data_IF_201491995838
#
_entry.id   IF_201491995838
#
_cell.length_a   1.000
_cell.length_b   1.000
_cell.length_c   1.000
_cell.angle_alpha   90.00
_cell.angle_beta   90.00
_cell.angle_gamma   90.00
#
_symmetry.space_group_name_H-M   'P 1'
#
loop_
_entity.id
_entity.type
_entity.pdbx_description
1 polymer ?
#
# COMPACT_ATOMS: atom_id res chain seq x y z
N UNK A 1 -9.10 12.77 -4.60
CA UNK A 1 -8.79 12.22 -3.07
C UNK A 1 -9.33 11.69 -1.83
N UNK A 2 -8.86 10.94 -1.10
CA UNK A 2 -9.85 10.24 0.42
C UNK A 2 -10.11 11.80 1.24
N UNK A 3 -11.07 12.03 1.63
CA UNK A 3 -11.35 13.00 2.44
C UNK A 3 -10.59 12.84 3.83
N UNK A 4 -10.13 13.82 4.88
CA UNK A 4 -9.15 13.45 6.03
C UNK A 4 -10.33 14.40 7.03
N UNK A 5 -10.68 13.83 7.99
CA UNK A 5 -10.82 14.68 9.42
C UNK A 5 -10.05 14.18 10.34
N UNK A 6 -10.13 14.54 11.32
CA UNK A 6 -9.53 14.59 12.53
C UNK A 6 -10.95 14.15 13.96
N UNK A 7 -10.56 13.25 15.02
CA UNK A 7 -11.54 13.20 16.43
C UNK A 7 -10.42 12.86 17.15
N UNK A 8 -10.86 12.79 18.35
CA UNK A 8 -10.27 12.74 19.67
C UNK A 8 -11.11 11.97 20.37
N UNK A 9 -10.82 10.54 20.89
CA UNK A 9 -11.06 9.70 21.93
C UNK A 9 -10.36 9.68 23.12
N UNK A 10 -10.58 9.74 24.45
CA UNK A 10 -10.21 9.65 25.71
C UNK A 10 -8.47 9.34 25.57
N UNK A 11 -8.73 8.21 24.62
CA UNK A 11 -6.78 7.76 24.75
C UNK A 11 -6.80 8.03 23.29
N UNK A 12 -7.04 8.37 22.21
CA UNK A 12 -6.64 8.41 21.01
C UNK A 12 -6.72 9.75 20.29
N UNK A 13 -6.02 10.12 19.62
CA UNK A 13 -5.86 10.74 18.21
C UNK A 13 -5.81 10.28 16.93
N UNK A 14 -7.24 10.37 16.22
CA UNK A 14 -7.41 9.83 15.11
C UNK A 14 -7.43 10.58 13.93
N UNK A 15 -7.58 10.40 12.60
CA UNK A 15 -7.34 10.61 11.62
C UNK A 15 -7.93 9.93 10.72
N UNK A 16 -9.21 9.90 10.30
CA UNK A 16 -9.90 9.46 9.80
C UNK A 16 -9.49 9.79 8.24
N UNK A 17 -9.65 8.90 7.37
CA UNK A 17 -9.03 8.48 5.83
C UNK A 17 -10.70 7.91 5.37
N UNK A 18 -11.55 8.83 4.49
CA UNK A 18 -13.11 8.66 4.02
C UNK A 18 -12.50 7.91 2.69
N UNK A 19 -12.56 6.73 2.39
CA UNK A 19 -12.62 5.94 1.39
C UNK A 19 -13.56 5.87 0.22
N UNK A 20 -13.37 6.76 -0.91
CA UNK A 20 -14.55 6.45 -1.60
C UNK A 20 -15.44 5.54 -2.60
N UNK A 21 -16.68 4.79 -2.70
CA UNK A 21 -16.83 3.22 -2.52
C UNK A 21 -17.32 3.26 -3.97
N UNK A 22 -16.81 4.01 -5.05
CA UNK A 22 -17.36 4.19 -6.71
C UNK A 22 -15.61 3.19 -6.89
N UNK A 23 -15.52 2.18 -8.01
CA UNK A 23 -15.01 1.20 -8.73
C UNK A 23 -13.37 2.07 -9.30
N UNK A 24 -13.94 3.25 -9.44
CA UNK A 24 -13.00 4.10 -10.29
C UNK A 24 -11.64 4.89 -9.33
N UNK A 25 -12.41 4.82 -8.47
CA UNK A 25 -11.99 5.34 -7.12
C UNK A 25 -10.69 3.81 -6.29
N UNK A 26 -10.72 3.04 -6.49
CA UNK A 26 -9.75 1.60 -6.05
C UNK A 26 -8.22 2.30 -5.55
N UNK A 27 -7.64 3.50 -6.50
CA UNK A 27 -6.47 3.90 -6.95
C UNK A 27 -6.42 4.09 -5.24
N UNK A 28 -7.17 5.62 -5.32
CA UNK A 28 -7.14 6.20 -3.90
C UNK A 28 -7.78 5.53 -2.56
N UNK A 29 -8.64 4.27 -2.95
CA UNK A 29 -9.05 3.37 -1.50
C UNK A 29 -7.26 2.73 -0.94
N UNK A 30 -6.72 1.96 -1.85
CA UNK A 30 -5.29 1.60 -1.72
C UNK A 30 -4.27 2.76 -1.28
N UNK A 31 -4.25 3.85 -1.49
CA UNK A 31 -3.46 4.73 -0.90
C UNK A 31 -3.73 5.06 0.70
N UNK A 32 -5.22 5.16 0.71
CA UNK A 32 -5.40 5.43 2.18
C UNK A 32 -5.42 4.39 3.13
N UNK A 33 -5.85 3.07 2.19
CA UNK A 33 -5.87 1.62 3.39
C UNK A 33 -4.51 1.69 3.93
N UNK A 34 -3.19 1.58 2.68
CA UNK A 34 -2.15 1.79 2.91
C UNK A 34 -1.78 2.41 4.58
N UNK A 35 -2.17 3.56 4.20
CA UNK A 35 -1.86 4.60 5.68
C UNK A 35 -2.32 4.04 7.30
N UNK A 36 -3.70 3.36 6.82
CA UNK A 36 -4.51 3.06 7.77
C UNK A 36 -3.84 1.84 8.96
N UNK A 37 -3.99 2.08 10.21
CA UNK A 37 -3.27 1.28 10.91
C UNK A 37 -4.34 0.50 11.20
N UNK A 38 -6.25 0.81 11.47
CA UNK A 38 -7.19 -0.08 12.03
C UNK A 38 -7.84 0.45 10.37
N UNK A 39 -9.07 -0.61 10.34
CA UNK A 39 -10.33 -0.29 9.34
C UNK A 39 -11.44 -0.87 10.00
N UNK A 40 -12.48 0.87 9.60
CA UNK A 40 -13.99 0.54 10.00
C UNK A 40 -14.56 -0.06 8.64
N UNK A 41 -15.24 -1.91 8.37
CA UNK A 41 -15.92 -2.05 7.26
C UNK A 41 -16.94 -2.42 7.28
N UNK A 42 -18.14 -1.03 6.71
CA UNK A 42 -19.20 -0.81 6.45
C UNK A 42 -19.92 -1.90 5.72
N UNK A 43 -20.95 -2.87 6.63
CA UNK A 43 -21.90 -3.04 5.22
C UNK A 43 -23.84 -3.07 5.71
N UNK A 44 -24.20 -2.52 5.04
CA UNK A 44 -25.43 -2.47 5.17
C UNK A 44 -26.35 -3.43 5.20
N UNK A 45 -27.26 -2.86 6.59
CA UNK A 45 -28.13 -4.15 6.65
C UNK A 45 -29.81 -4.00 5.89
N UNK A 46 -29.78 -3.45 4.54
CA UNK A 46 -30.79 -3.09 4.18
C UNK A 46 -30.45 -3.87 2.73
N UNK A 47 -31.36 -3.98 1.52
CA UNK A 47 -31.36 -4.79 0.38
C UNK A 47 -30.26 -4.97 -0.32
N UNK A 48 -29.11 -3.79 -0.21
CA UNK A 48 -28.36 -4.00 -0.80
C UNK A 48 -26.75 -4.95 -0.27
N UNK A 49 -27.26 -5.30 0.98
CA UNK A 49 -26.25 -5.96 1.64
C UNK A 49 -25.31 -7.13 0.92
N UNK A 50 -26.42 -8.06 0.30
CA UNK A 50 -26.07 -8.70 -0.60
C UNK A 50 -25.01 -8.42 -2.04
N UNK A 51 -25.91 -7.60 -2.28
CA UNK A 51 -24.83 -7.08 -3.86
C UNK A 51 -23.06 -6.29 -3.48
N UNK A 52 -23.49 -5.78 -1.83
CA UNK A 52 -21.85 -4.96 -1.51
C UNK A 52 -20.95 -6.36 -0.91
N UNK A 53 -21.37 -7.61 -1.02
CA UNK A 53 -20.76 -8.30 -0.90
C UNK A 53 -20.55 -9.68 -1.90
N UNK A 54 -21.21 -9.28 -2.97
CA UNK A 54 -21.19 -10.12 -4.31
C UNK A 54 -20.05 -10.64 -4.66
N UNK A 55 -19.94 -11.72 -5.12
CA UNK A 55 -18.85 -12.31 -5.67
C UNK A 55 -19.03 -11.83 -6.90
N UNK A 56 -17.45 -11.11 -7.42
CA UNK A 56 -17.76 -10.69 -9.13
C UNK A 56 -17.30 -11.84 -9.91
N UNK A 57 -17.76 -11.85 -11.21
CA UNK A 57 -17.60 -12.59 -12.42
C UNK A 57 -17.19 -12.00 -13.60
N UNK A 58 -16.41 -11.65 -13.91
CA UNK A 58 -15.81 -11.08 -14.93
C UNK A 58 -15.97 -11.78 -16.51
N UNK A 59 -16.25 -13.31 -16.04
CA UNK A 59 -17.01 -13.81 -17.46
C UNK A 59 -18.56 -13.73 -17.51
N UNK A 60 -18.58 -13.51 -17.14
CA UNK A 60 -20.79 -13.01 -17.05
C UNK A 60 -20.70 -11.87 -17.04
N UNK A 61 -19.94 -10.88 -16.77
CA UNK A 61 -20.11 -9.02 -16.65
C UNK A 61 -20.53 -8.75 -15.24
N UNK A 62 -20.56 -9.56 -14.41
CA UNK A 62 -21.33 -9.64 -12.32
C UNK A 62 -19.87 -8.83 -12.15
N UNK A 63 -20.34 -7.62 -11.58
CA UNK A 63 -19.49 -6.55 -10.57
C UNK A 63 -19.00 -7.07 -9.40
N UNK A 64 -18.07 -7.55 -8.82
CA UNK A 64 -18.07 -7.62 -7.65
C UNK A 64 -18.23 -6.43 -6.54
N UNK A 65 -18.88 -7.03 -5.41
CA UNK A 65 -19.46 -6.08 -4.10
C UNK A 65 -18.42 -5.26 -3.56
N UNK A 66 -18.12 -4.18 -3.06
CA UNK A 66 -17.27 -2.70 -2.94
C UNK A 66 -17.07 -3.37 -1.63
N UNK A 67 -17.63 -3.97 -0.43
CA UNK A 67 -17.49 -4.56 1.02
C UNK A 67 -16.63 -5.86 1.07
N UNK A 68 -16.65 -6.71 -0.11
CA UNK A 68 -16.09 -7.43 -0.41
C UNK A 68 -14.66 -7.75 -1.19
N UNK A 69 -14.79 -6.38 -1.89
CA UNK A 69 -13.37 -5.93 -2.30
C UNK A 69 -12.40 -5.67 -1.28
N UNK A 70 -12.83 -4.49 -0.96
CA UNK A 70 -12.49 -3.56 0.72
C UNK A 70 -11.76 -5.01 1.43
N UNK A 71 -13.02 -5.82 2.06
CA UNK A 71 -12.20 -6.28 2.67
C UNK A 71 -11.18 -6.89 2.22
N UNK A 72 -10.94 -7.90 1.53
CA UNK A 72 -9.66 -8.42 0.50
C UNK A 72 -8.57 -7.73 0.38
N UNK A 73 -8.75 -6.51 -0.31
CA UNK A 73 -7.84 -4.83 0.22
C UNK A 73 -6.93 -4.63 1.71
N UNK A 74 -7.92 -4.66 2.46
CA UNK A 74 -7.47 -4.19 3.36
C UNK A 74 -6.34 -5.55 4.58
N UNK A 75 -6.80 -6.66 4.10
CA UNK A 75 -6.21 -8.07 4.60
C UNK A 75 -5.02 -8.22 3.78
N UNK A 76 -5.27 -7.65 2.50
CA UNK A 76 -3.36 -8.10 2.01
C UNK A 76 -2.72 -6.40 1.48
N UNK A 77 -3.12 -5.45 2.63
CA UNK A 77 -2.35 -4.25 2.34
C UNK A 77 -2.03 -4.35 4.14
N UNK A 78 -2.58 -5.37 4.92
CA UNK A 78 -2.00 -5.67 6.06
C UNK A 78 -2.28 -4.78 6.98
N UNK A 79 -3.63 -4.16 7.10
CA UNK A 79 -4.15 -3.71 8.01
C UNK A 79 -4.29 -4.79 9.00
N UNK A 80 -4.03 -4.55 10.61
CA UNK A 80 -4.08 -5.60 11.09
C UNK A 80 -5.09 -5.83 12.39
N UNK A 81 -5.62 -4.71 12.35
CA UNK A 81 -7.21 -4.16 13.23
C UNK A 81 -8.21 -4.00 12.11
N UNK A 82 -9.53 -4.47 11.96
CA UNK A 82 -10.44 -4.57 11.73
C UNK A 82 -11.79 -4.48 12.63
N UNK A 83 -12.32 -3.50 12.56
CA UNK A 83 -14.33 -3.16 13.02
C UNK A 83 -15.32 -3.32 11.80
N UNK A 84 -15.79 -4.52 12.32
CA UNK A 84 -16.99 -4.43 11.17
C UNK A 84 -18.22 -3.78 11.44
N UNK A 85 -19.02 -3.03 10.69
CA UNK A 85 -19.93 -2.57 10.90
C UNK A 85 -21.32 -2.50 10.23
N UNK A 86 -22.00 -3.28 11.17
CA UNK A 86 -23.57 -3.66 10.17
C UNK A 86 -24.41 -2.58 10.25
N UNK A 87 -24.36 -1.51 9.50
CA UNK A 87 -24.92 -0.40 9.43
C UNK A 87 -26.68 -0.19 8.66
N UNK A 88 -27.10 0.83 9.05
CA UNK A 88 -28.82 1.05 8.45
C UNK A 88 -29.60 -0.11 9.40
N UNK A 89 -29.19 -0.49 10.56
CA UNK A 89 -30.10 -1.35 11.37
C UNK A 89 -31.42 -0.35 11.31
N UNK A 90 -31.97 1.02 11.07
CA UNK A 90 -33.06 1.39 11.20
C UNK A 90 -33.97 1.58 10.01
N UNK A 91 -33.26 0.43 8.84
CA UNK A 91 -34.03 0.38 7.56
C UNK A 91 -35.44 -0.43 7.82
N UNK A 92 -35.99 0.20 6.97
CA UNK A 92 -37.54 -0.86 6.74
C UNK A 92 -37.23 -2.63 7.09
N UNK A 93 -36.44 -2.90 5.73
CA UNK A 93 -35.63 -4.33 6.38
C UNK A 93 -35.45 -4.55 7.57
N UNK A 94 -34.51 -4.07 8.27
CA UNK A 94 -33.55 -4.33 9.94
C UNK A 94 -35.03 -4.09 10.81
N UNK A 95 -35.24 -3.08 10.57
CA UNK A 95 -35.95 -2.87 12.01
C UNK A 95 -35.85 -3.13 13.02
N UNK A 96 -34.31 -2.93 13.54
CA UNK A 96 -33.20 -3.21 14.70
C UNK A 96 -33.53 -4.89 14.89
N UNK A 97 -33.61 -5.54 13.90
CA UNK A 97 -33.97 -6.61 14.56
C UNK A 97 -32.69 -7.70 14.52
N UNK A 98 -32.95 -8.05 15.57
CA UNK A 98 -31.42 -9.45 15.84
C UNK A 98 -31.58 -10.63 14.50
N UNK A 99 -32.75 -11.22 13.73
CA UNK A 99 -32.51 -12.00 12.63
C UNK A 99 -32.05 -11.80 11.81
N UNK A 100 -31.99 -10.31 11.59
CA UNK A 100 -31.69 -9.76 10.08
C UNK A 100 -29.86 -9.43 10.71
N UNK A 101 -29.92 -9.00 11.93
CA UNK A 101 -28.57 -8.92 12.01
C UNK A 101 -27.66 -10.26 11.52
N UNK A 102 -28.00 -11.33 12.35
CA UNK A 102 -27.53 -12.44 12.18
C UNK A 102 -27.07 -13.19 11.30
N UNK A 103 -28.11 -12.91 10.31
CA UNK A 103 -28.22 -13.63 8.69
C UNK A 103 -26.94 -12.87 7.96
N UNK A 104 -27.51 -11.51 7.84
CA UNK A 104 -25.88 -10.62 7.21
C UNK A 104 -24.52 -11.04 7.91
N UNK A 105 -24.29 -11.28 9.48
CA UNK A 105 -23.00 -11.15 9.83
C UNK A 105 -22.86 -12.74 9.28
N UNK A 106 -23.49 -13.90 9.08
CA UNK A 106 -22.79 -15.01 8.84
C UNK A 106 -22.62 -15.20 7.87
N UNK A 107 -23.19 -14.37 6.71
CA UNK A 107 -23.13 -14.25 5.16
C UNK A 107 -21.78 -13.18 4.91
N UNK A 108 -21.37 -12.40 6.04
CA UNK A 108 -20.16 -11.12 6.10
C UNK A 108 -18.77 -12.04 6.26
N UNK A 109 -18.81 -13.25 7.42
CA UNK A 109 -17.92 -13.88 8.15
C UNK A 109 -17.45 -15.21 7.20
N UNK A 110 -18.50 -15.65 6.27
CA UNK A 110 -18.25 -16.46 5.20
C UNK A 110 -17.63 -16.09 3.99
N UNK A 111 -17.64 -14.55 3.92
CA UNK A 111 -16.73 -14.01 3.25
C UNK A 111 -15.78 -12.93 3.43
N UNK A 112 -15.69 -13.00 4.59
CA UNK A 112 -14.08 -12.55 5.24
C UNK A 112 -13.31 -13.67 5.31
N UNK A 113 -13.26 -14.73 5.52
CA UNK A 113 -13.14 -16.16 5.57
C UNK A 113 -12.85 -15.96 4.01
N UNK A 114 -13.63 -16.14 3.21
CA UNK A 114 -13.02 -16.56 1.55
C UNK A 114 -12.02 -15.38 0.91
N UNK A 115 -12.21 -14.10 1.72
CA UNK A 115 -11.02 -13.60 1.16
C UNK A 115 -9.78 -13.07 1.64
N UNK A 116 -9.65 -14.20 2.31
CA UNK A 116 -7.89 -14.39 3.42
C UNK A 116 -8.05 -14.15 4.31
N UNK A 117 -8.72 -13.79 5.70
CA UNK A 117 -8.86 -13.40 7.06
C UNK A 117 -9.18 -14.74 7.49
N UNK A 118 -8.15 -14.37 8.47
CA UNK A 118 -8.43 -16.04 9.12
C UNK A 118 -9.21 -16.31 10.13
N UNK A 119 -9.69 -17.04 9.63
CA UNK A 119 -11.10 -17.47 10.86
C UNK A 119 -10.88 -17.35 12.59
N UNK A 120 -9.86 -17.73 13.04
CA UNK A 120 -9.31 -17.25 14.35
C UNK A 120 -9.45 -16.16 14.81
N UNK A 121 -9.18 -14.93 13.90
CA UNK A 121 -8.60 -13.23 13.85
C UNK A 121 -10.49 -13.12 13.49
N UNK A 122 -11.38 -13.16 12.85
CA UNK A 122 -12.56 -13.15 12.86
C UNK A 122 -13.65 -13.37 13.94
N UNK A 123 -13.53 -14.83 14.08
CA UNK A 123 -14.18 -14.63 15.53
C UNK A 123 -13.77 -14.32 16.82
N UNK A 124 -12.67 -13.84 16.94
CA UNK A 124 -11.63 -13.80 18.29
C UNK A 124 -11.66 -12.20 18.54
N UNK A 125 -11.09 -11.67 17.25
CA UNK A 125 -10.24 -10.29 17.01
C UNK A 125 -11.47 -8.98 16.66
N UNK A 126 -12.20 -9.53 16.22
CA UNK A 126 -13.09 -8.39 14.94
C UNK A 126 -14.19 -8.47 15.51
N UNK A 127 -14.79 -7.01 16.34
CA UNK A 127 -15.91 -6.65 16.82
C UNK A 127 -16.89 -6.36 15.56
N UNK A 128 -17.94 -6.82 15.65
CA UNK A 128 -19.06 -7.27 14.66
C UNK A 128 -20.67 -5.98 15.16
N UNK A 129 -20.54 -4.73 15.00
CA UNK A 129 -21.33 -4.07 15.76
C UNK A 129 -22.99 -3.74 14.82
N UNK A 130 -23.93 -4.02 15.24
CA UNK A 130 -25.07 -3.35 14.62
C UNK A 130 -25.04 -1.83 14.97
N UNK A 131 -25.51 -1.25 13.60
CA UNK A 131 -25.43 0.35 14.28
C UNK A 131 -26.44 1.38 13.35
N UNK A 132 -26.71 2.16 13.47
CA UNK A 132 -27.16 3.20 12.85
C UNK A 132 -26.70 4.74 12.80
N UNK A 133 -25.88 4.69 11.63
CA UNK A 133 -25.11 6.09 11.41
C UNK A 133 -25.67 6.93 11.56
N UNK A 134 -27.19 7.05 11.03
CA UNK A 134 -28.50 8.05 10.75
C UNK A 134 -28.91 8.44 12.08
N UNK A 135 -29.61 7.36 13.02
CA UNK A 135 -30.29 7.51 14.15
C UNK A 135 -28.87 7.97 15.40
N UNK A 136 -28.02 7.39 15.24
CA UNK A 136 -26.86 7.37 15.92
C UNK A 136 -26.67 6.53 17.18
N UNK A 137 -27.43 5.21 16.98
CA UNK A 137 -27.58 4.02 17.92
C UNK A 137 -25.96 3.53 17.76
N UNK A 138 -25.71 2.45 18.61
CA UNK A 138 -24.37 2.25 18.80
C UNK A 138 -22.77 2.70 18.62
N UNK A 139 -22.94 4.50 18.45
CA UNK A 139 -21.96 5.26 18.03
C UNK A 139 -21.34 5.55 18.96
N UNK A 140 -21.98 6.19 20.19
CA UNK A 140 -21.23 6.89 21.62
C UNK A 140 -21.91 6.06 22.39
N UNK A 141 -23.23 5.79 22.40
CA UNK A 141 -23.94 5.11 23.72
C UNK A 141 -24.53 3.90 22.64
N UNK A 142 -24.62 2.91 24.24
CA UNK A 142 -25.86 1.65 23.46
C UNK A 142 -27.20 2.17 23.44
N UNK A 143 -27.36 0.90 22.14
CA UNK A 143 -29.35 1.25 21.59
C UNK A 143 -29.90 1.33 23.04
N UNK A 144 -30.77 1.69 23.12
CA UNK A 144 -32.44 0.97 23.87
C UNK A 144 -33.22 0.28 22.66
N UNK A 145 -33.25 0.39 21.69
CA UNK A 145 -33.75 0.06 20.33
C UNK A 145 -33.06 -1.33 19.64
N UNK A 146 -31.94 -2.11 20.25
CA UNK A 146 -31.26 -2.92 19.76
C UNK A 146 -31.18 -3.44 21.54
N UNK A 147 -32.14 -4.55 22.13
CA UNK A 147 -31.75 -4.70 23.73
C UNK A 147 -31.32 -6.19 23.49
N UNK A 148 -31.38 -6.61 22.10
CA UNK A 148 -30.65 -8.13 22.34
C UNK A 148 -29.53 -7.76 21.98
N UNK A 149 -28.86 -6.92 21.67
CA UNK A 149 -27.08 -6.21 21.64
C UNK A 149 -26.36 -6.21 23.00
N UNK A 150 -25.44 -7.56 23.39
CA UNK A 150 -24.84 -7.60 24.71
C UNK A 150 -23.59 -7.11 24.49
N UNK A 151 -23.28 -6.36 23.37
CA UNK A 151 -21.78 -6.22 23.19
C UNK A 151 -21.70 -7.37 22.65
N UNK A 152 -20.17 -7.18 22.62
CA UNK A 152 -18.85 -8.26 21.89
C UNK A 152 -18.17 -8.43 22.56
N UNK A 153 -17.34 -9.50 23.14
CA UNK A 153 -15.63 -9.72 23.63
C UNK A 153 -14.39 -10.17 22.36
N UNK A 154 -13.68 -9.18 22.29
CA UNK A 154 -13.22 -9.87 21.67
C UNK A 154 -11.68 -9.73 22.26
N UNK A 155 -10.69 -10.35 21.75
CA UNK A 155 -9.20 -10.39 21.74
C UNK A 155 -8.19 -9.62 21.39
N UNK A 156 -7.65 -8.12 21.54
CA UNK A 156 -6.75 -7.30 20.80
C UNK A 156 -5.25 -8.55 20.09
N UNK A 157 -5.24 -7.85 19.45
CA UNK A 157 -3.67 -8.22 18.53
C UNK A 157 -2.76 -8.49 19.75
N UNK A 158 -2.96 -7.90 20.96
CA UNK A 158 -2.09 -7.87 21.70
C UNK A 158 -2.58 -8.98 23.09
N UNK A 159 -3.12 -9.64 22.86
CA UNK A 159 -3.81 -10.83 23.57
C UNK A 159 -4.74 -10.33 24.83
N UNK A 160 -4.98 -8.90 24.96
CA UNK A 160 -6.24 -8.00 26.01
C UNK A 160 -7.81 -9.25 25.56
N UNK A 161 -8.26 -9.47 26.33
CA UNK A 161 -9.75 -9.53 26.51
C UNK A 161 -10.57 -8.19 26.81
N UNK A 162 -11.59 -7.31 25.75
CA UNK A 162 -12.17 -6.75 26.21
C UNK A 162 -13.76 -6.91 25.67
N UNK A 163 -14.74 -6.29 26.47
CA UNK A 163 -15.77 -5.87 25.86
C UNK A 163 -15.95 -4.57 25.13
N UNK A 164 -16.64 -5.07 24.12
CA UNK A 164 -16.94 -3.95 23.67
C UNK A 164 -18.46 -3.67 23.42
N UNK A 165 -19.38 -2.42 23.54
CA UNK A 165 -20.84 -2.55 23.12
C UNK A 165 -21.16 -1.37 21.64
N UNK A 166 -20.06 0.14 22.10
CA UNK A 166 -20.51 0.83 20.89
C UNK A 166 -19.41 1.35 19.93
N UNK A 167 -19.57 1.70 18.71
CA UNK A 167 -18.32 1.99 18.12
C UNK A 167 -17.27 3.12 18.70
N UNK A 168 -17.48 3.63 19.67
CA UNK A 168 -16.45 4.35 21.00
C UNK A 168 -15.78 3.52 21.54
N UNK A 169 -16.55 2.75 21.60
CA UNK A 169 -15.71 1.58 22.79
C UNK A 169 -14.39 0.56 21.59
N UNK A 170 -15.23 0.30 20.48
CA UNK A 170 -13.95 -0.23 19.87
C UNK A 170 -12.58 0.99 19.64
N UNK A 171 -12.64 2.06 19.17
CA UNK A 171 -11.64 3.05 19.00
C UNK A 171 -11.41 3.24 20.19
N UNK A 172 -11.70 3.50 21.24
CA UNK A 172 -11.22 4.01 22.52
C UNK A 172 -10.07 2.76 23.53
N UNK A 173 -11.02 1.79 23.20
CA UNK A 173 -10.48 0.17 24.27
C UNK A 173 -10.03 -0.80 23.46
N UNK A 174 -10.60 -1.05 22.19
CA UNK A 174 -9.82 -1.94 21.68
C UNK A 174 -8.60 -2.00 20.72
N UNK A 175 -8.34 -0.52 19.80
CA UNK A 175 -7.73 0.36 19.17
C UNK A 175 -6.41 0.01 19.64
N UNK A 176 -5.12 -0.55 19.09
CA UNK A 176 -3.92 0.10 19.49
C UNK A 176 -3.16 0.56 18.26
N UNK A 177 -1.93 1.57 18.94
CA UNK A 177 -0.72 1.76 17.76
C UNK A 177 -0.30 0.53 17.43
N UNK A 178 0.19 0.06 16.43
CA UNK A 178 1.15 -0.85 16.45
C UNK A 178 2.33 -0.94 16.31
N UNK A 179 3.41 -1.67 16.87
CA UNK A 179 4.55 -1.91 17.20
C UNK A 179 5.26 -0.78 16.55
N UNK A 180 5.94 0.27 16.17
CA UNK A 180 6.80 1.56 15.68
C UNK A 180 8.12 1.28 15.62
N UNK A 181 8.77 1.28 14.90
CA UNK A 181 10.15 0.76 14.40
C UNK A 181 10.62 2.05 14.30
N UNK A 182 11.31 2.37 15.93
CA UNK A 182 11.55 3.83 16.02
C UNK A 182 12.98 3.69 15.85
N UNK A 183 13.69 2.64 16.02
CA UNK A 183 15.41 2.75 16.09
C UNK A 183 15.46 2.61 14.46
N UNK A 184 14.88 1.99 13.50
CA UNK A 184 14.76 1.96 12.24
C UNK A 184 15.69 2.68 11.28
N UNK A 185 16.04 2.73 10.39
CA UNK A 185 16.56 4.01 9.77
C UNK A 185 15.11 4.90 8.58
N UNK A 186 15.31 5.83 8.56
CA UNK A 186 14.21 6.73 7.83
C UNK A 186 13.54 6.02 6.51
N UNK A 187 12.28 5.68 6.92
CA UNK A 187 11.33 5.55 5.57
C UNK A 187 10.30 6.75 5.77
N UNK A 188 9.84 7.78 4.40
CA UNK A 188 8.73 8.53 5.03
C UNK A 188 8.63 8.79 3.18
N UNK A 189 7.26 8.02 2.80
CA UNK A 189 6.95 7.91 1.16
C UNK A 189 6.52 9.66 0.95
N UNK A 190 6.42 10.11 0.50
CA UNK A 190 6.06 11.36 -0.42
C UNK A 190 4.47 10.79 -0.79
N UNK A 191 3.29 11.44 -0.43
CA UNK A 191 2.22 11.62 -1.07
C UNK A 191 1.60 12.66 -2.19
N UNK A 192 2.23 13.93 -1.50
CA UNK A 192 2.20 15.09 -1.80
C UNK A 192 3.14 16.21 -1.70
N UNK A 193 3.50 16.85 -3.10
CA UNK A 193 4.04 18.14 -2.95
C UNK A 193 3.28 19.58 -3.66
N UNK A 194 3.80 20.58 -2.60
CA UNK A 194 3.03 21.77 -2.70
C UNK A 194 4.12 23.04 -2.85
N UNK A 195 3.93 24.07 -3.58
CA UNK A 195 4.91 24.63 -4.00
C UNK A 195 3.80 25.97 -3.38
N UNK A 196 4.24 26.57 -2.61
CA UNK A 196 3.53 27.93 -1.60
C UNK A 196 3.96 28.75 -1.70
N UNK A 197 3.71 29.91 -2.59
CA UNK A 197 4.52 31.43 -2.85
C UNK A 197 4.87 31.78 -1.61
N UNK A 198 5.96 32.42 -1.26
CA UNK A 198 6.37 32.54 0.02
C UNK A 198 6.89 32.01 1.25
N UNK A 199 6.50 30.70 1.38
CA UNK A 199 6.79 29.28 2.35
C UNK A 199 7.71 28.52 1.65
N UNK A 200 8.10 28.35 0.37
CA UNK A 200 8.52 26.97 -0.48
C UNK A 200 8.03 26.00 -1.10
N UNK A 201 8.59 24.74 -0.98
CA UNK A 201 8.37 23.76 -1.10
C UNK A 201 8.13 22.82 0.10
N UNK A 202 6.36 22.19 0.47
CA UNK A 202 6.18 21.29 1.24
C UNK A 202 5.64 20.55 0.62
N UNK A 203 6.39 19.15 1.58
CA UNK A 203 5.63 17.90 1.36
C UNK A 203 5.17 16.95 2.11
N UNK A 204 4.30 16.67 1.40
CA UNK A 204 3.29 15.51 2.75
C UNK A 204 3.61 14.89 2.36
N UNK A 205 3.37 13.58 3.64
CA UNK A 205 4.02 12.09 3.84
C UNK A 205 3.73 11.58 4.95
N UNK A 206 3.79 9.98 5.20
CA UNK A 206 3.42 9.27 6.38
C UNK A 206 5.33 8.60 6.88
N UNK A 207 5.68 9.14 8.20
CA UNK A 207 6.59 8.38 8.48
C UNK A 207 6.42 6.89 8.44
N UNK A 208 6.56 6.25 7.81
CA UNK A 208 6.73 4.17 7.75
C UNK A 208 7.47 3.44 9.28
N UNK A 209 8.58 4.25 9.18
CA UNK A 209 9.65 3.80 10.27
C UNK A 209 10.95 4.83 10.50
N UNK A 210 11.34 4.96 11.29
CA UNK A 210 12.86 5.71 11.90
C UNK A 210 11.76 7.07 12.24
N UNK A 211 12.75 8.18 12.96
CA UNK A 211 12.43 9.35 13.50
C UNK A 211 12.87 10.47 12.20
N UNK A 212 12.48 11.62 11.57
CA UNK A 212 12.79 12.53 11.33
C UNK A 212 12.41 13.65 12.08
N UNK A 213 14.30 14.08 12.14
CA UNK A 213 14.16 15.67 13.10
C UNK A 213 13.59 16.57 12.36
N UNK A 214 13.78 17.91 12.97
CA UNK A 214 14.21 19.33 12.22
C UNK A 214 15.46 19.45 11.64
N UNK A 215 15.87 20.16 10.83
CA UNK A 215 17.74 20.48 10.03
C UNK A 215 17.70 18.96 9.60
N UNK A 216 17.49 17.97 9.27
CA UNK A 216 17.46 16.81 8.75
C UNK A 216 18.21 17.47 7.40
N UNK A 217 19.38 16.57 6.86
CA UNK A 217 19.49 16.35 5.14
C UNK A 217 19.00 15.06 4.73
N UNK A 218 18.27 15.47 3.48
CA UNK A 218 17.50 13.81 3.07
C UNK A 218 17.31 14.16 1.85
N UNK A 219 17.33 13.02 1.29
CA UNK A 219 17.55 12.56 -0.12
C UNK A 219 16.26 11.71 -0.62
N UNK A 220 15.92 11.90 -1.69
CA UNK A 220 14.71 11.36 -2.48
C UNK A 220 15.03 10.65 -3.62
N UNK A 221 14.93 9.44 -3.22
CA UNK A 221 14.72 8.09 -3.76
C UNK A 221 13.60 7.97 -4.18
N UNK A 222 13.48 7.29 -5.75
CA UNK A 222 14.25 7.29 -7.12
C UNK A 222 14.59 8.36 -7.81
N UNK A 223 14.17 9.72 -7.49
CA UNK A 223 14.25 10.69 -8.78
C UNK A 223 16.00 11.43 -8.07
N UNK A 224 16.72 11.03 -7.01
CA UNK A 224 18.25 11.16 -6.18
C UNK A 224 18.61 10.11 -6.82
N UNK A 225 19.72 10.71 -7.99
CA UNK A 225 20.48 9.20 -8.80
C UNK A 225 22.03 10.28 -8.27
N UNK A 226 23.15 9.71 -8.74
CA UNK A 226 24.67 9.83 -8.37
C UNK A 226 25.02 10.87 -8.98
N UNK A 227 24.38 11.62 -10.27
CA UNK A 227 24.79 12.39 -11.16
C UNK A 227 23.82 13.52 -11.79
N UNK A 228 22.17 13.23 -11.04
CA UNK A 228 21.76 14.42 -10.60
C UNK A 228 20.68 14.31 -9.71
N UNK A 229 21.15 15.32 -8.17
CA UNK A 229 21.00 15.06 -6.87
C UNK A 229 19.23 15.20 -6.92
N UNK A 230 18.77 15.02 -6.16
CA UNK A 230 18.00 15.66 -5.48
C UNK A 230 17.70 15.12 -3.87
N UNK A 231 18.00 16.26 -3.13
CA UNK A 231 18.62 16.57 -1.51
C UNK A 231 18.11 17.76 -1.35
N UNK A 232 17.98 17.88 0.00
CA UNK A 232 17.64 18.91 0.44
C UNK A 232 17.54 19.11 2.05
N UNK A 233 16.64 19.97 2.81
CA UNK A 233 17.22 19.75 4.15
C UNK A 233 16.20 20.57 4.98
N UNK A 234 15.40 19.90 5.83
CA UNK A 234 14.07 20.14 6.36
C UNK A 234 14.33 21.23 7.33
N UNK A 235 13.04 22.34 7.07
CA UNK A 235 12.99 23.66 7.69
C UNK A 235 12.44 22.97 8.90
N UNK A 236 11.03 22.69 8.56
CA UNK A 236 10.34 22.98 9.69
C UNK A 236 9.61 21.21 9.21
N UNK A 237 8.82 21.04 10.61
CA UNK A 237 7.72 19.99 10.55
C UNK A 237 6.60 20.25 10.82
N UNK A 238 5.35 19.89 10.56
CA UNK A 238 4.08 20.37 10.95
C UNK A 238 3.01 19.28 11.05
N UNK A 239 2.16 19.03 11.93
CA UNK A 239 1.46 17.96 11.67
C UNK A 239 0.16 18.74 12.63
N UNK A 240 -1.44 18.74 11.76
CA UNK A 240 -2.28 19.28 12.18
C UNK A 240 -2.30 21.17 12.73
N UNK A 241 -1.52 21.53 11.74
CA UNK A 241 -1.37 22.70 11.98
C UNK A 241 -0.18 23.30 13.01
N UNK A 242 0.29 22.62 13.60
CA UNK A 242 1.23 22.40 15.16
C UNK A 242 2.85 22.16 14.48
N UNK A 243 3.67 22.97 14.88
CA UNK A 243 5.20 22.62 14.71
C UNK A 243 5.24 21.81 15.59
N UNK A 244 6.31 20.50 15.36
CA UNK A 244 7.08 19.88 15.94
C UNK A 244 8.36 19.86 16.16
N UNK A 245 9.14 18.88 16.79
CA UNK A 245 10.65 19.01 16.79
C UNK A 245 10.93 17.98 15.93
N UNK A 246 10.31 16.76 15.97
CA UNK A 246 10.38 15.31 15.20
C UNK A 246 9.14 14.80 14.69
N UNK A 247 9.29 14.01 13.97
CA UNK A 247 8.21 13.21 13.48
C UNK A 247 8.16 11.80 13.74
N UNK A 248 7.62 11.06 14.76
CA UNK A 248 7.69 9.65 14.58
C UNK A 248 7.00 8.88 13.95
N UNK A 249 7.22 7.43 13.72
CA UNK A 249 6.35 6.32 12.74
C UNK A 249 5.21 6.35 13.10
N UNK A 250 4.40 6.54 12.07
CA UNK A 250 3.30 6.26 11.72
C UNK A 250 2.23 8.06 11.91
N UNK A 251 3.11 8.86 12.18
CA UNK A 251 2.56 10.47 11.92
C UNK A 251 2.76 10.65 10.54
N UNK A 252 0.98 12.02 10.16
CA UNK A 252 0.96 12.10 8.79
C UNK A 252 1.61 13.50 8.90
N UNK A 253 2.72 13.93 8.48
CA UNK A 253 3.13 15.23 8.44
C UNK A 253 3.57 16.05 7.22
N UNK A 254 3.35 17.63 7.48
CA UNK A 254 3.68 18.22 6.27
C UNK A 254 5.30 18.84 6.47
N UNK A 255 6.14 18.59 5.59
CA UNK A 255 7.39 19.12 6.01
C UNK A 255 8.08 20.48 4.70
N UNK A 256 8.44 21.41 5.65
CA UNK A 256 9.27 22.59 4.59
C UNK A 256 10.18 21.82 4.21
N UNK A 257 10.96 22.00 3.24
CA UNK A 257 11.89 21.66 2.89
C UNK A 257 12.63 22.35 1.73
N UNK A 258 14.10 22.76 2.06
CA UNK A 258 14.40 23.90 0.95
C UNK A 258 15.94 23.20 0.49
N UNK A 259 16.42 23.71 -0.65
CA UNK A 259 17.48 23.70 -1.11
C UNK A 259 17.23 22.38 -2.39
N UNK A 260 16.24 22.22 -2.86
CA UNK A 260 15.54 21.61 -4.22
C UNK A 260 16.29 21.96 -5.24
N UNK A 261 17.28 21.27 -6.29
CA UNK A 261 17.67 21.62 -7.32
C UNK A 261 16.01 21.99 -8.58
N UNK A 262 16.02 22.78 -9.22
CA UNK A 262 15.37 23.54 -9.49
C UNK A 262 14.86 22.55 -11.14
N UNK A 263 15.72 21.58 -11.66
CA UNK A 263 15.67 21.04 -12.60
C UNK A 263 14.92 19.48 -12.18
N UNK A 264 15.69 19.09 -11.25
CA UNK A 264 15.37 17.68 -10.72
C UNK A 264 14.02 17.82 -9.03
N UNK A 265 13.22 18.50 -9.18
CA UNK A 265 12.94 18.50 -7.48
C UNK A 265 11.60 16.87 -7.51
N UNK A 266 11.64 16.96 -5.90
CA UNK A 266 10.92 15.95 -5.37
C UNK A 266 9.64 15.15 -6.09
N UNK A 267 9.20 14.15 -6.25
CA UNK A 267 7.89 13.79 -6.71
C UNK A 267 6.94 13.21 -5.95
N UNK A 268 5.81 13.03 -6.16
CA UNK A 268 4.92 11.90 -4.84
C UNK A 268 4.95 10.70 -5.69
N UNK A 269 5.04 9.84 -4.71
CA UNK A 269 5.97 8.42 -4.66
C UNK A 269 7.15 8.13 -4.89
N UNK A 270 8.06 9.43 -4.39
CA UNK A 270 9.44 9.58 -4.29
C UNK A 270 9.49 8.90 -2.13
N UNK A 271 10.42 8.43 -2.15
CA UNK A 271 10.82 8.18 -0.70
C UNK A 271 12.12 8.82 -0.12
N UNK A 272 11.69 9.68 0.84
CA UNK A 272 12.22 10.48 1.41
C UNK A 272 13.38 9.81 2.67
N UNK A 273 14.69 9.80 2.75
CA UNK A 273 15.53 8.95 3.56
C UNK A 273 16.19 9.81 3.96
N UNK A 274 17.14 9.63 5.09
CA UNK A 274 18.13 10.42 5.90
C UNK A 274 19.67 10.74 4.58
N UNK A 275 20.17 11.55 4.43
CA UNK A 275 20.78 11.39 3.17
C UNK A 275 22.21 10.71 3.70
N UNK A 276 22.78 10.72 5.41
CA UNK A 276 23.57 9.24 5.77
C UNK A 276 23.13 8.12 5.29
N UNK A 277 22.11 7.90 5.60
CA UNK A 277 21.11 6.52 4.91
C UNK A 277 21.87 6.27 3.65
N UNK A 278 22.88 4.79 3.70
CA UNK A 278 22.92 4.18 2.21
C UNK A 278 22.61 2.75 2.47
N UNK A 279 21.34 2.41 3.10
CA UNK A 279 20.56 1.09 2.77
C UNK A 279 19.79 1.10 2.32
N UNK A 280 19.19 2.09 1.74
CA UNK A 280 18.25 1.76 0.81
C UNK A 280 18.72 2.87 -0.37
N UNK A 281 18.50 2.13 -1.54
CA UNK A 281 18.53 2.29 -3.62
C UNK A 281 17.20 2.40 -3.79
N UNK A 282 17.26 2.81 -5.39
CA UNK A 282 16.54 2.70 -6.23
C UNK A 282 16.52 1.08 -6.47
N UNK A 283 15.07 0.78 -6.73
CA UNK A 283 15.10 -0.67 -7.25
C UNK A 283 15.17 -0.89 -8.60
N UNK A 284 16.08 -2.02 -8.38
CA UNK A 284 16.17 -2.44 -10.38
C UNK A 284 15.34 -3.60 -10.67
N UNK A 285 15.63 -4.79 -9.81
CA UNK A 285 14.70 -6.00 -9.86
C UNK A 285 14.34 -6.05 -8.57
N UNK A 286 13.14 -6.63 -8.54
CA UNK A 286 12.50 -7.33 -7.15
C UNK A 286 11.81 -8.51 -7.37
N UNK A 287 11.93 -9.47 -6.02
CA UNK A 287 11.31 -10.42 -6.37
C UNK A 287 10.10 -10.54 -5.13
N UNK A 288 8.55 -10.93 -5.73
CA UNK A 288 7.75 -10.20 -4.57
C UNK A 288 6.52 -11.98 -4.96
N UNK A 289 5.92 -12.34 -3.75
CA UNK A 289 5.16 -13.08 -3.60
C UNK A 289 4.02 -12.37 -3.59
N UNK A 290 3.10 -13.04 -4.84
CA UNK A 290 2.20 -12.57 -5.17
C UNK A 290 0.64 -13.31 -5.38
N UNK A 291 -0.35 -13.19 -4.74
CA UNK A 291 -1.27 -13.65 -5.42
C UNK A 291 -2.31 -12.83 -6.60
N UNK A 292 -2.38 -13.74 -7.70
CA UNK A 292 -2.99 -13.69 -8.58
C UNK A 292 -4.40 -13.33 -8.32
N UNK A 293 -5.63 -12.13 -8.56
CA UNK A 293 -6.76 -11.81 -8.46
C UNK A 293 -7.81 -12.17 -9.75
N UNK A 294 -8.24 -11.22 -9.55
CA UNK A 294 -9.26 -10.91 -11.34
C UNK A 294 -8.25 -10.96 -12.47
N UNK A 295 -7.95 -11.55 -13.61
CA UNK A 295 -7.76 -11.51 -14.48
C UNK A 295 -8.13 -12.37 -15.59
N UNK A 296 -8.37 -11.39 -16.70
CA UNK A 296 -9.13 -11.81 -17.98
C UNK A 296 -8.86 -12.87 -18.37
N UNK A 297 -7.44 -12.84 -18.75
CA UNK A 297 -6.19 -14.06 -19.60
C UNK A 297 -4.92 -14.90 -18.49
N UNK A 298 -4.31 -15.99 -19.24
CA UNK A 298 -3.63 -16.32 -17.77
C UNK A 298 -1.94 -14.59 -18.24
N UNK A 299 -1.46 -14.60 -16.93
CA UNK A 299 -0.20 -13.60 -16.81
C UNK A 299 1.19 -14.77 -17.34
N UNK A 300 1.63 -13.96 -17.89
CA UNK A 300 2.71 -14.55 -18.68
C UNK A 300 4.14 -13.80 -18.76
N UNK A 301 5.30 -13.86 -18.22
CA UNK A 301 6.86 -12.75 -18.74
C UNK A 301 6.35 -12.08 -19.99
N UNK A 302 6.85 -10.67 -19.46
CA UNK A 302 6.55 -9.74 -20.49
C UNK A 302 5.35 -8.96 -20.24
N UNK A 303 4.47 -9.54 -19.38
CA UNK A 303 3.36 -8.48 -18.88
C UNK A 303 3.73 -7.69 -17.76
N UNK A 304 3.34 -6.15 -17.98
CA UNK A 304 3.72 -4.91 -17.72
C UNK A 304 2.56 -4.03 -16.56
N UNK A 305 2.01 -5.06 -15.56
CA UNK A 305 0.89 -3.85 -15.04
C UNK A 305 1.77 -2.34 -14.04
N UNK A 306 1.04 -1.91 -13.90
CA UNK A 306 0.98 -0.79 -12.71
C UNK A 306 1.73 -1.14 -11.43
N UNK A 307 2.57 -1.15 -10.87
CA UNK A 307 2.56 -1.78 -9.45
C UNK A 307 2.90 -0.20 -8.33
N UNK A 308 1.70 -1.09 -7.44
CA UNK A 308 1.39 0.57 -6.71
C UNK A 308 2.55 0.08 -5.18
N UNK A 309 3.71 0.64 -4.42
CA UNK A 309 3.87 1.05 -3.34
C UNK A 309 4.04 1.78 -2.51
N UNK A 310 2.59 2.34 -1.20
CA UNK A 310 2.37 3.35 -1.28
C UNK A 310 2.27 4.46 -1.64
N UNK A 311 2.96 5.35 -1.87
CA UNK A 311 2.90 6.73 -2.88
C UNK A 311 3.31 6.23 -4.04
N UNK A 312 4.29 5.20 -4.34
CA UNK A 312 5.12 5.04 -5.50
C UNK A 312 5.13 4.29 -6.64
N UNK A 313 4.29 4.61 -7.84
CA UNK A 313 4.15 3.84 -8.84
C UNK A 313 4.89 3.48 -9.58
N UNK A 314 5.12 2.53 -10.50
CA UNK A 314 5.74 2.28 -11.36
C UNK A 314 5.00 0.94 -12.50
N UNK A 315 5.51 0.89 -14.06
CA UNK A 315 5.11 -0.28 -14.69
C UNK A 315 6.06 -1.38 -14.47
N UNK A 316 5.61 -2.53 -13.89
CA UNK A 316 6.28 -3.65 -13.83
C UNK A 316 6.25 -4.61 -14.64
N UNK A 317 7.78 -4.65 -15.37
CA UNK A 317 7.54 -5.68 -16.56
C UNK A 317 7.96 -7.05 -15.29
N UNK A 318 6.66 -8.19 -15.83
CA UNK A 318 7.16 -9.73 -15.46
C UNK A 318 8.07 -10.48 -16.40
N UNK A 319 9.48 -10.33 -15.52
CA UNK A 319 10.58 -11.14 -16.20
C UNK A 319 10.55 -12.65 -15.96
N UNK A 320 10.18 -12.88 -14.81
CA UNK A 320 10.48 -14.21 -14.37
C UNK A 320 9.20 -15.28 -13.34
N UNK A 321 8.81 -16.09 -13.77
CA UNK A 321 7.78 -16.89 -12.72
C UNK A 321 8.97 -17.75 -12.58
N UNK A 322 8.98 -17.66 -10.65
CA UNK A 322 9.91 -19.12 -9.94
C UNK A 322 9.12 -20.08 -9.46
N UNK A 323 8.23 -19.15 -8.96
CA UNK A 323 7.32 -21.32 -8.83
C UNK A 323 5.63 -20.37 -8.76
N UNK A 324 4.83 -21.36 -8.87
CA UNK A 324 3.41 -21.33 -8.88
C UNK A 324 2.82 -22.21 -7.96
N UNK A 325 1.49 -22.04 -6.89
CA UNK A 325 0.81 -22.98 -6.27
C UNK A 325 -0.75 -22.36 -6.18
N UNK A 326 -1.76 -23.36 -6.65
CA UNK A 326 -2.77 -23.33 -6.42
C UNK A 326 -3.85 -24.71 -7.04
N UNK A 327 -5.03 -24.39 -7.37
CA UNK A 327 -6.21 -25.61 -7.20
C UNK A 327 -5.14 -26.34 -8.87
N UNK A 328 -4.42 -26.12 -9.55
CA UNK A 328 -4.64 -26.62 -10.93
C UNK A 328 -3.46 -27.42 -10.45
N UNK A 329 -2.64 -26.88 -9.64
CA UNK A 329 -1.16 -27.57 -9.08
C UNK A 329 -1.30 -28.54 -8.00
N UNK A 330 -2.56 -29.23 -7.13
CA UNK A 330 -3.25 -29.61 -6.20
C UNK A 330 -2.85 -29.12 -4.87
N UNK A 331 -2.54 -27.74 -4.85
CA UNK A 331 -1.47 -27.07 -3.61
C UNK A 331 -0.20 -27.05 -3.70
N UNK A 332 0.40 -27.99 -4.48
CA UNK A 332 1.59 -27.98 -4.29
C UNK A 332 2.46 -27.17 -5.18
N UNK A 333 3.80 -26.99 -5.21
CA UNK A 333 4.57 -25.92 -5.69
C UNK A 333 5.15 -26.74 -6.89
N UNK A 334 5.00 -25.70 -8.41
CA UNK A 334 5.53 -25.78 -9.30
C UNK A 334 6.63 -24.97 -9.29
N UNK A 335 7.53 -25.37 -9.90
CA UNK A 335 9.07 -24.69 -10.50
C UNK A 335 8.58 -24.24 -11.63
N UNK A 336 9.11 -22.70 -11.95
CA UNK A 336 9.41 -22.42 -13.29
C UNK A 336 8.35 -22.47 -14.38
N UNK A 337 7.17 -22.13 -13.91
CA UNK A 337 5.91 -22.05 -14.62
C UNK A 337 5.31 -20.94 -15.68
N UNK A 338 5.32 -21.53 -16.98
CA UNK A 338 5.03 -20.48 -18.23
C UNK A 338 3.79 -19.53 -18.06
N UNK A 339 2.93 -20.02 -16.97
CA UNK A 339 1.74 -18.87 -16.67
C UNK A 339 1.32 -18.54 -15.58
N UNK A 340 0.44 -17.65 -15.10
CA UNK A 340 -0.74 -17.62 -13.57
C UNK A 340 -1.59 -17.53 -14.17
N UNK A 341 -2.59 -18.26 -13.06
CA UNK A 341 -4.02 -18.03 -13.61
C UNK A 341 -4.72 -17.22 -12.44
N UNK A 342 -5.78 -17.16 -11.94
CA UNK A 342 -6.70 -16.49 -11.16
C UNK A 342 -6.94 -17.44 -9.94
N UNK A 343 -6.34 -16.93 -9.04
CA UNK A 343 -6.17 -17.49 -7.58
C UNK A 343 -5.23 -18.10 -7.32
N UNK A 344 -4.10 -18.16 -8.28
CA UNK A 344 -2.82 -19.35 -7.95
C UNK A 344 -1.72 -18.04 -7.07
N UNK A 345 -0.98 -18.51 -6.31
CA UNK A 345 0.12 -17.87 -5.49
C UNK A 345 1.34 -18.28 -6.24
N UNK A 346 1.98 -17.41 -6.66
CA UNK A 346 3.45 -17.40 -7.23
C UNK A 346 4.42 -16.68 -6.13
N UNK A 347 5.59 -16.49 -6.70
CA UNK A 347 7.17 -15.93 -6.69
C UNK A 347 7.22 -15.32 -8.08
N UNK A 348 7.07 -14.26 -8.07
CA UNK A 348 7.60 -13.70 -9.86
C UNK A 348 8.72 -12.58 -9.35
N UNK A 349 9.75 -12.47 -10.63
CA UNK A 349 10.81 -11.66 -10.24
C UNK A 349 9.93 -10.60 -11.04
N UNK A 350 9.84 -8.93 -10.67
CA UNK A 350 9.17 -8.13 -11.77
C UNK A 350 10.50 -7.01 -11.77
N UNK A 351 10.71 -6.20 -13.07
CA UNK A 351 11.77 -5.03 -13.45
C UNK A 351 10.75 -3.64 -13.21
N UNK A 352 10.63 -2.81 -12.62
CA UNK A 352 10.22 -1.02 -12.80
C UNK A 352 10.82 -0.68 -13.90
N UNK A 353 10.21 -0.31 -15.07
CA UNK A 353 10.36 0.34 -16.21
C UNK A 353 10.90 1.70 -16.29
N UNK A 354 10.23 2.40 -15.08
CA UNK A 354 10.46 4.08 -13.89
C UNK A 354 11.10 3.87 -13.26
N UNK A 355 11.60 4.72 -12.21
CA UNK A 355 11.82 5.09 -10.84
C UNK A 355 11.24 4.15 -10.18
N UNK A 356 11.73 3.56 -9.03
CA UNK A 356 10.68 3.00 -8.21
C UNK A 356 11.51 2.12 -7.01
N UNK A 357 10.82 2.08 -5.57
CA UNK A 357 11.47 1.81 -4.19
C UNK A 357 10.63 1.23 -3.36
N UNK A 358 11.54 0.14 -3.03
CA UNK A 358 10.85 -1.10 -3.04
C UNK A 358 11.63 -1.34 -1.77
N UNK A 359 11.22 -2.34 -0.86
CA UNK A 359 12.56 -3.01 0.11
C UNK A 359 11.73 -4.82 0.24
N UNK A 360 12.38 -5.25 1.24
CA UNK A 360 12.13 -6.40 1.70
C UNK A 360 11.13 -6.08 2.90
N UNK A 361 10.20 -7.36 2.70
CA UNK A 361 9.16 -7.23 4.10
C UNK A 361 10.22 -6.97 5.31
N UNK A 362 10.93 -8.45 5.55
CA UNK A 362 11.65 -7.84 7.11
C UNK A 362 11.92 -6.46 7.33
N UNK A 363 12.70 -5.75 6.47
CA UNK A 363 13.29 -4.44 6.46
C UNK A 363 12.34 -3.69 6.45
N UNK A 364 11.34 -3.42 5.79
CA UNK A 364 10.24 -2.10 5.88
C UNK A 364 9.28 -3.00 5.36
N UNK A 365 8.12 -3.24 6.13
CA UNK A 365 7.00 -3.83 5.86
C UNK A 365 5.82 -2.90 5.16
N UNK A 366 5.95 -1.57 5.49
CA UNK A 366 5.52 -0.21 4.62
C UNK A 366 5.66 -0.16 3.01
N UNK A 367 7.46 -0.41 2.85
CA UNK A 367 8.14 -0.44 1.63
C UNK A 367 7.61 -2.10 0.61
N UNK A 368 7.07 -3.33 1.14
CA UNK A 368 7.22 -4.21 1.10
C UNK A 368 5.98 -4.68 0.17
N UNK A 369 4.96 -4.07 0.64
CA UNK A 369 3.33 -4.23 0.00
C UNK A 369 3.48 -4.00 -1.17
N UNK A 370 2.96 -4.78 -2.21
CA UNK A 370 2.59 -4.18 -3.01
C UNK A 370 1.42 -4.54 -3.88
N UNK A 371 0.84 -3.67 -4.81
CA UNK A 371 -0.89 -3.80 -5.71
C UNK A 371 -0.63 -3.47 -7.14
N UNK A 372 -0.36 -4.89 -7.75
CA UNK A 372 -0.41 -4.13 -8.87
C UNK A 372 -2.16 -4.28 -9.99
N UNK A 373 -2.11 -3.41 -10.68
CA UNK A 373 -3.07 -2.78 -11.09
C UNK A 373 -2.94 -2.55 -13.12
N UNK A 374 -4.06 -3.24 -13.51
CA UNK A 374 -4.33 -2.87 -14.81
C UNK A 374 -5.93 -2.43 -15.08
N UNK A 375 -5.65 -1.07 -16.15
CA UNK A 375 -6.70 -0.10 -15.80
C UNK A 375 -7.20 0.03 -14.21
N UNK A 376 -8.84 -0.28 -14.19
CA UNK A 376 -8.87 0.40 -13.08
C UNK A 376 -9.29 -1.20 -11.94
N UNK A 377 -8.64 -2.18 -12.47
CA UNK A 377 -8.73 -3.50 -12.31
C UNK A 377 -7.46 -4.21 -11.52
N UNK A 378 -7.81 -4.70 -9.82
CA UNK A 378 -6.29 -5.30 -9.14
C UNK A 378 -5.81 -6.26 -9.17
N UNK A 379 -4.88 -6.73 -10.61
CA UNK A 379 -4.95 -8.11 -10.58
C UNK A 379 -3.84 -8.78 -9.86
N UNK A 380 -3.01 -8.39 -9.18
CA UNK A 380 -1.82 -9.05 -8.07
C UNK A 380 -1.63 -8.00 -7.42
N UNK A 381 -1.49 -9.12 -5.90
CA UNK A 381 -1.70 -8.10 -4.75
C UNK A 381 -0.23 -8.91 -3.93
N UNK A 382 0.69 -8.49 -3.37
CA UNK A 382 2.10 -8.94 -2.49
C UNK A 382 2.72 -8.31 -1.90
N UNK A 383 3.79 -9.60 -1.94
CA UNK A 383 4.47 -8.81 -0.74
C UNK A 383 6.26 -8.96 -1.76
N UNK A 384 7.00 -8.09 -0.94
CA UNK A 384 8.72 -8.33 -1.59
C UNK A 384 9.14 -8.38 -0.68
N UNK A 385 9.65 -9.86 -1.08
CA UNK A 385 10.74 -10.65 -0.47
C UNK A 385 12.19 -10.02 -0.44
N UNK A 386 12.53 -9.75 -1.80
CA UNK A 386 13.76 -9.42 -2.44
C UNK A 386 14.09 -8.30 -3.49
N UNK A 387 14.95 -7.50 -2.95
CA UNK A 387 15.32 -5.83 -4.02
C UNK A 387 16.86 -6.18 -4.30
N UNK A 388 17.19 -6.07 -5.43
CA UNK A 388 18.34 -5.83 -5.78
C UNK A 388 18.14 -4.39 -6.58
N UNK A 389 19.21 -3.79 -6.01
CA UNK A 389 19.50 -1.94 -6.68
C UNK A 389 19.99 -2.00 -8.21
N UNK A 390 19.34 -0.91 -8.45
CA UNK A 390 19.22 0.00 -9.60
C UNK A 390 21.05 -0.33 -9.47
N UNK A 391 21.47 -0.56 -10.76
CA UNK A 391 22.38 -0.04 -11.11
C UNK A 391 22.43 1.39 -11.94
N UNK A 392 23.61 2.15 -11.34
CA UNK A 392 23.81 3.64 -12.60
C UNK A 392 24.67 2.98 -13.11
N UNK A 393 24.61 3.17 -14.26
CA UNK A 393 26.10 3.57 -15.23
C UNK A 393 27.02 4.47 -15.02
N UNK A 394 28.38 4.09 -14.27
CA UNK A 394 29.30 4.85 -14.09
C UNK A 394 29.66 5.76 -14.97
N UNK A 395 29.77 6.99 -15.19
CA UNK A 395 30.45 8.13 -16.46
C UNK A 395 31.90 7.38 -16.21
N UNK A 396 32.53 7.43 -15.60
CA UNK A 396 33.97 6.92 -15.36
C UNK A 396 34.20 5.44 -16.13
N UNK A 397 33.32 4.64 -16.29
CA UNK A 397 34.07 3.36 -17.40
C UNK A 397 33.39 3.47 -18.44
N UNK A 398 32.73 4.58 -19.03
CA UNK A 398 32.35 4.75 -20.44
C UNK A 398 33.74 5.28 -21.22
N UNK A 399 34.15 6.51 -20.71
CA UNK A 399 36.16 6.11 -21.32
C UNK A 399 36.82 5.38 -21.13
N UNK A 400 36.87 4.22 -20.82
CA UNK A 400 37.77 3.36 -20.25
C UNK A 400 37.66 2.18 -21.49
N UNK A 401 36.78 1.87 -22.58
CA UNK A 401 36.68 1.15 -23.29
C UNK A 401 36.50 1.51 -24.70
N UNK A 402 36.44 2.80 -25.52
CA UNK A 402 36.81 2.92 -26.58
C UNK A 402 37.37 2.31 -27.03
N UNK A 403 37.11 1.51 -28.04
CA UNK A 403 37.64 0.51 -29.36
C UNK A 403 38.95 1.19 -29.81
N UNK A 404 39.96 1.32 -28.86
CA UNK A 404 41.42 1.82 -29.53
C UNK A 404 42.29 0.77 -30.74
N UNK A 405 41.50 0.28 -31.31
CA UNK A 405 41.67 -0.78 -32.20
C UNK A 405 41.48 -0.90 -33.90
N UNK A 406 40.73 0.57 -34.47
CA UNK A 406 40.54 0.89 -35.66
C UNK A 406 41.56 1.96 -35.97
N UNK A 407 42.36 2.54 -35.44
CA UNK A 407 42.97 3.50 -36.63
C UNK A 407 44.46 3.15 -36.64
N UNK A 408 44.51 2.22 -36.22
CA UNK A 408 46.21 1.60 -36.66
C UNK A 408 46.43 0.48 -38.00
N UNK A 409 45.20 0.11 -38.47
CA UNK A 409 44.62 -0.88 -39.57
C UNK A 409 44.63 0.55 -40.84
N UNK A 410 44.19 1.64 -40.89
CA UNK A 410 44.35 2.21 -41.87
C UNK A 410 45.51 3.00 -42.26
N UNK A 411 46.14 2.94 -41.60
CA UNK A 411 47.50 3.88 -42.22
C UNK A 411 48.36 2.74 -42.90
N UNK A 412 48.32 1.46 -42.93
CA UNK A 412 49.38 0.45 -43.47
C UNK A 412 49.09 0.13 -44.91
N UNK A 413 47.83 0.46 -45.29
CA UNK A 413 47.14 -0.01 -46.26
C UNK A 413 47.45 1.57 -47.14
N UNK A 414 47.18 2.69 -46.96
CA UNK A 414 47.77 3.87 -47.77
C UNK A 414 49.02 3.65 -48.05
N UNK A 415 50.16 3.01 -47.64
CA UNK A 415 51.73 3.00 -48.13
C UNK A 415 51.93 1.64 -48.75
N UNK A 416 50.81 0.79 -49.02
CA UNK A 416 51.18 0.11 -50.18
C UNK A 416 50.37 0.13 -51.60
N UNK A 417 49.13 1.22 -52.26
CA UNK A 417 49.18 1.85 -52.66
C UNK A 417 49.97 2.80 -53.48
N UNK A 418 50.83 3.27 -52.97
CA UNK A 418 51.88 4.49 -53.42
C UNK A 418 53.01 4.25 -54.00
N UNK A 419 53.20 2.23 -54.15
CA UNK A 419 54.36 2.09 -54.33
C UNK A 419 54.50 1.51 -56.05
N UNK A 420 52.86 1.73 -56.84
CA UNK A 420 52.66 1.11 -58.12
C UNK A 420 52.28 1.82 -59.17
N UNK A 421 53.04 3.36 -58.92
CA UNK A 421 53.23 4.06 -60.08
C UNK A 421 54.31 4.76 -59.85
N UNK A 422 55.57 4.33 -60.87
CA UNK A 422 56.49 4.79 -60.99
C UNK A 422 57.61 3.99 -61.85
#
# INVERSE_FOLDING_TARGET
TCATKEFFTEKWHYTIIDAPGHRDFIKNMISGAAQADVALLMLPADGNAWTAIQKGNHKLGEVQGQTRHHARLLNLLGVKQLIVAINKMDCDQAKYSEDRYEETLKELKGVLTKVGWKKDFIEKSVPFLPLSGFEGENLLKKSEKMPWWKGNDVETSWGEKIHVDTLLDCLNNMVRPPPRKVDAPLRLPVAGVYRIKGVGDVLAGRVEQGVLNNEADVIFLPTHVPNHPCAGKVFSIEMHHKRIQKAMPGDNVGMNVKGFPKDNPPRSGDVMILESDKSLKSTGDFTAQVQVLDVPHELKPGYSPIGFVRCGRSACKLKKINWKMGKETGGKKLEDPKSLKHGEMAEVVFEPMFGFVTESFKTCEGLARIAFLDGNGVVMLGKVIKTTPKQFADPKKKAGSGDKKKDDKKKDDKKKSAKKKK
#
